data_IF_580167166047
#
_entry.id   IF_580167166047
#
_cell.length_a   1.000
_cell.length_b   1.000
_cell.length_c   1.000
_cell.angle_alpha   90.00
_cell.angle_beta   90.00
_cell.angle_gamma   90.00
#
_symmetry.space_group_name_H-M   'P 1'
#
loop_
_entity.id
_entity.type
_entity.pdbx_description
1 polymer ?
#
# COMPACT_ATOMS: atom_id res chain seq x y z
N UNK A 1 6.19 9.92 -12.09
CA UNK A 1 6.83 8.42 -10.98
C UNK A 1 5.14 7.10 -11.79
N UNK A 2 6.69 6.53 -12.95
CA UNK A 2 5.81 5.41 -13.48
C UNK A 2 6.10 4.32 -12.42
N UNK A 3 4.62 3.33 -13.24
CA UNK A 3 4.63 2.19 -12.47
C UNK A 3 5.04 1.17 -13.29
N UNK A 4 5.69 -0.15 -13.30
CA UNK A 4 5.88 -1.17 -14.44
C UNK A 4 5.56 -2.22 -12.87
N UNK A 5 4.67 -3.26 -13.61
CA UNK A 5 4.12 -4.58 -12.92
C UNK A 5 5.08 -5.75 -13.15
N UNK A 6 6.00 -6.30 -11.98
CA UNK A 6 6.60 -7.30 -12.06
C UNK A 6 5.59 -8.77 -11.13
N UNK A 7 5.58 -9.59 -12.10
CA UNK A 7 4.94 -10.44 -11.10
C UNK A 7 6.18 -11.43 -10.83
N UNK A 8 5.60 -11.72 -9.43
CA UNK A 8 6.35 -12.80 -8.62
C UNK A 8 5.20 -14.12 -8.54
N UNK A 9 6.35 -15.13 -7.71
CA UNK A 9 5.83 -16.06 -7.55
C UNK A 9 5.37 -16.52 -6.11
N UNK A 10 5.63 -15.56 -5.56
CA UNK A 10 5.53 -15.40 -3.81
C UNK A 10 3.71 -15.26 -3.86
N UNK A 11 2.81 -14.98 -4.60
CA UNK A 11 1.33 -14.79 -4.40
C UNK A 11 1.07 -13.49 -4.96
N UNK A 12 1.85 -12.60 -3.99
CA UNK A 12 1.35 -10.80 -4.08
C UNK A 12 2.47 -10.38 -5.19
N UNK A 13 2.14 -9.71 -6.45
CA UNK A 13 2.29 -9.05 -7.30
C UNK A 13 3.47 -7.89 -6.93
N UNK A 14 4.38 -7.55 -7.49
CA UNK A 14 5.26 -6.49 -6.78
C UNK A 14 5.00 -5.68 -8.48
N UNK A 15 5.07 -4.21 -7.91
CA UNK A 15 5.28 -3.39 -9.24
C UNK A 15 6.88 -2.31 -8.89
N UNK A 16 7.29 -2.14 -10.14
CA UNK A 16 8.60 -1.37 -10.00
C UNK A 16 8.17 0.17 -10.55
N UNK A 17 8.45 1.19 -9.04
CA UNK A 17 8.16 2.66 -9.58
C UNK A 17 9.48 2.86 -9.31
N UNK A 18 9.48 4.01 -10.67
CA UNK A 18 10.50 4.77 -10.71
C UNK A 18 10.57 5.80 -10.42
N UNK A 19 11.36 6.79 -9.49
CA UNK A 19 10.70 7.64 -8.79
C UNK A 19 12.20 8.96 -9.27
N UNK A 20 11.97 10.07 -9.70
CA UNK A 20 12.85 11.17 -10.15
C UNK A 20 13.48 11.45 -8.72
N UNK A 21 14.92 11.94 -8.96
CA UNK A 21 15.23 12.70 -7.96
C UNK A 21 15.51 13.56 -7.77
N UNK A 22 14.88 14.94 -6.79
CA UNK A 22 14.70 15.94 -7.27
C UNK A 22 16.14 16.67 -7.15
N UNK A 23 17.71 16.24 -6.79
CA UNK A 23 18.35 17.33 -6.46
C UNK A 23 19.44 16.41 -7.68
N UNK A 24 19.45 15.37 -8.30
CA UNK A 24 20.21 14.90 -9.39
C UNK A 24 19.59 14.32 -10.48
N UNK A 25 19.93 14.39 -11.43
CA UNK A 25 19.92 13.24 -12.82
C UNK A 25 19.46 12.08 -12.44
N UNK A 26 19.37 11.54 -11.57
CA UNK A 26 19.04 9.96 -11.18
C UNK A 26 17.50 9.44 -11.38
N UNK A 27 17.64 8.15 -11.55
CA UNK A 27 15.93 7.14 -11.29
C UNK A 27 15.96 6.26 -10.41
N UNK A 28 15.64 6.82 -9.51
CA UNK A 28 14.90 5.72 -8.36
C UNK A 28 14.17 4.61 -8.59
N UNK A 29 14.32 3.43 -8.49
CA UNK A 29 13.68 2.24 -8.69
C UNK A 29 13.33 1.44 -7.37
N UNK A 30 11.95 1.77 -6.93
CA UNK A 30 11.42 0.86 -5.83
C UNK A 30 10.54 0.13 -6.12
N UNK A 31 10.27 -1.16 -5.27
CA UNK A 31 9.97 -2.11 -4.95
C UNK A 31 8.24 -2.05 -4.09
N UNK A 32 6.91 -1.61 -4.74
CA UNK A 32 5.99 -2.19 -4.25
C UNK A 32 5.29 -3.36 -4.13
N UNK A 33 4.20 -3.04 -3.33
CA UNK A 33 3.42 -4.47 -2.98
C UNK A 33 2.21 -3.42 -4.23
N UNK A 34 1.86 -4.05 -5.28
CA UNK A 34 0.75 -3.63 -6.00
C UNK A 34 -0.18 -3.58 -5.36
N UNK A 35 -1.26 -3.08 -5.38
CA UNK A 35 -2.48 -2.71 -5.01
C UNK A 35 -3.31 -2.93 -6.34
N UNK A 36 -4.70 -3.68 -6.04
CA UNK A 36 -5.85 -3.93 -6.85
C UNK A 36 -6.01 -2.83 -7.75
N UNK A 37 -5.81 -2.76 -8.87
CA UNK A 37 -6.14 -1.60 -9.95
C UNK A 37 -5.00 -1.13 -10.56
N UNK A 38 -3.95 -1.33 -10.58
CA UNK A 38 -2.72 -0.45 -10.09
C UNK A 38 -2.36 -1.20 -11.80
N UNK A 39 -1.83 -0.52 -12.39
CA UNK A 39 -1.51 -0.63 -13.83
C UNK A 39 0.13 0.06 -14.78
N UNK A 40 0.96 -0.83 -15.53
CA UNK A 40 1.40 -0.25 -16.26
C UNK A 40 1.47 1.30 -16.63
N UNK A 41 2.20 1.98 -16.24
CA UNK A 41 2.37 3.48 -16.62
C UNK A 41 1.61 4.51 -16.39
N UNK A 42 0.89 3.93 -15.42
CA UNK A 42 0.09 4.45 -14.07
C UNK A 42 1.27 5.71 -12.90
N UNK A 43 0.94 6.28 -12.73
CA UNK A 43 1.74 7.02 -11.80
C UNK A 43 0.90 7.65 -10.43
N UNK A 44 2.37 7.26 -9.93
CA UNK A 44 2.09 6.71 -8.32
C UNK A 44 2.73 8.24 -7.36
N UNK A 45 1.93 8.47 -6.64
CA UNK A 45 2.48 9.64 -5.97
C UNK A 45 2.90 9.23 -4.24
N UNK A 46 3.48 9.92 -3.96
CA UNK A 46 4.20 9.17 -2.22
C UNK A 46 4.66 10.98 -1.44
N UNK A 47 3.77 10.52 -0.47
CA UNK A 47 3.90 11.93 0.46
C UNK A 47 2.93 12.43 1.45
N UNK A 48 3.16 13.02 2.15
CA UNK A 48 1.77 13.83 2.89
C UNK A 48 0.88 14.89 2.00
N UNK A 49 1.11 15.24 1.02
CA UNK A 49 0.57 16.01 0.17
C UNK A 49 -0.01 15.14 -0.76
N UNK A 50 0.31 13.61 -1.02
CA UNK A 50 -0.52 13.02 -2.38
C UNK A 50 -2.10 13.11 -1.73
N UNK A 51 -2.34 12.48 -3.38
CA UNK A 51 -3.93 12.74 -3.07
C UNK A 51 -4.64 11.00 -2.56
N UNK A 52 -5.57 11.36 -1.99
CA UNK A 52 -6.29 9.81 -1.55
C UNK A 52 -6.33 9.17 -2.88
N UNK A 53 -5.56 8.45 -3.58
CA UNK A 53 -6.05 7.28 -4.70
C UNK A 53 -5.22 5.91 -4.40
N UNK A 54 -5.89 5.31 -5.14
CA UNK A 54 -5.05 3.83 -4.80
C UNK A 54 -4.03 3.72 -5.96
N UNK A 55 -3.37 3.19 -5.13
CA UNK A 55 -1.65 2.77 -5.67
C UNK A 55 -0.76 4.09 -4.13
N UNK A 56 -1.07 5.22 -4.42
CA UNK A 56 -0.47 6.34 -3.75
C UNK A 56 -0.18 6.06 -2.36
N UNK A 57 1.20 6.58 -1.45
CA UNK A 57 1.41 6.44 -0.27
C UNK A 57 1.34 7.38 0.34
N UNK A 58 0.84 7.37 1.31
CA UNK A 58 0.24 8.74 2.40
C UNK A 58 0.75 7.97 3.61
N UNK A 59 1.32 8.97 4.67
CA UNK A 59 1.46 8.59 6.03
C UNK A 59 -0.09 8.54 6.93
N UNK A 60 -0.55 7.86 7.81
CA UNK A 60 -1.49 7.23 8.58
C UNK A 60 -2.30 8.46 8.87
N UNK A 61 -1.23 9.87 9.26
CA UNK A 61 -2.32 11.14 9.51
C UNK A 61 -2.97 11.90 8.71
N UNK A 62 -2.65 11.55 7.32
CA UNK A 62 -3.32 12.02 6.46
C UNK A 62 -4.34 11.28 5.54
N UNK A 63 -4.70 10.05 6.37
CA UNK A 63 -5.46 9.26 5.71
C UNK A 63 -6.98 9.02 6.88
N UNK A 64 -7.96 9.25 6.07
CA UNK A 64 -8.89 9.76 6.51
C UNK A 64 -9.26 7.94 7.66
N UNK A 65 -10.43 8.23 8.51
CA UNK A 65 -10.80 6.60 9.02
C UNK A 65 -11.87 6.37 7.63
N UNK A 66 -11.82 4.60 7.97
CA UNK A 66 -12.31 3.82 7.02
C UNK A 66 -11.67 4.07 5.98
N UNK A 67 -10.50 4.62 5.66
CA UNK A 67 -9.84 4.14 4.39
C UNK A 67 -8.91 2.77 4.76
N UNK A 68 -9.17 2.06 3.60
CA UNK A 68 -8.61 0.74 3.17
C UNK A 68 -6.84 0.89 2.40
N UNK A 69 -6.41 0.22 3.68
CA UNK A 69 -5.17 0.36 3.31
C UNK A 69 -4.04 -0.74 2.84
N UNK A 70 -2.93 -0.66 2.43
CA UNK A 70 -2.13 -2.33 2.55
C UNK A 70 -0.72 -1.68 2.52
N UNK A 71 -0.01 -2.70 2.84
CA UNK A 71 1.98 -2.81 2.77
C UNK A 71 1.62 -1.79 4.09
N UNK A 72 1.15 -1.59 5.24
CA UNK A 72 1.84 -0.46 6.60
C UNK A 72 2.77 -1.09 6.96
N UNK A 73 3.71 0.17 7.23
CA UNK A 73 4.07 0.43 7.88
C UNK A 73 4.41 -0.14 9.44
N UNK A 74 4.90 -0.66 10.38
CA UNK A 74 4.31 -1.24 11.47
C UNK A 74 5.59 -0.53 12.40
N UNK A 75 6.58 0.10 12.25
CA UNK A 75 7.58 1.28 12.06
C UNK A 75 8.18 2.01 11.03
N UNK A 76 7.75 3.54 11.39
CA UNK A 76 8.06 4.26 10.42
C UNK A 76 9.82 4.07 9.53
N UNK A 77 9.46 4.24 8.54
CA UNK A 77 10.61 3.93 7.89
C UNK A 77 11.37 2.56 7.57
N UNK A 78 10.25 1.38 7.87
CA UNK A 78 9.96 0.09 7.37
C UNK A 78 10.25 -0.61 6.49
N UNK A 79 9.52 0.32 5.58
CA UNK A 79 8.36 0.01 3.91
C UNK A 79 7.78 -0.90 3.94
N UNK A 80 7.14 -1.36 5.42
CA UNK A 80 5.52 -2.10 5.02
C UNK A 80 6.07 -3.36 6.01
N UNK A 81 5.37 -3.65 6.34
CA UNK A 81 5.54 -4.90 7.28
C UNK A 81 4.06 -5.87 7.81
N UNK A 82 2.73 -4.97 7.70
CA UNK A 82 1.64 -5.39 7.56
C UNK A 82 0.41 -5.10 6.22
N UNK A 83 -0.11 -5.91 6.15
CA UNK A 83 -1.14 -6.23 5.11
C UNK A 83 -0.48 -6.23 3.76
N UNK A 84 0.60 -7.40 3.41
CA UNK A 84 1.22 -7.60 2.28
C UNK A 84 0.58 -9.07 1.82
N UNK A 85 0.19 -10.10 1.93
CA UNK A 85 -0.29 -10.69 1.08
C UNK A 85 -1.35 -10.62 0.27
N UNK A 86 -1.53 -11.19 -0.36
CA UNK A 86 -2.58 -10.93 -1.74
C UNK A 86 -3.93 -11.25 -1.45
N UNK A 87 -4.75 -10.28 -1.65
CA UNK A 87 -5.98 -10.12 -1.49
C UNK A 87 -6.13 -9.25 -0.40
N UNK A 88 -5.44 -8.93 0.85
CA UNK A 88 -5.58 -8.41 2.08
C UNK A 88 -5.12 -6.60 2.16
N UNK A 89 -6.04 -6.63 3.27
CA UNK A 89 -6.16 -5.05 3.33
C UNK A 89 -6.20 -5.01 4.78
N UNK A 90 -6.02 -4.12 5.33
CA UNK A 90 -6.06 -3.09 6.77
C UNK A 90 -7.26 -1.99 6.29
N UNK A 91 -7.80 -1.92 7.32
CA UNK A 91 -8.81 -0.51 7.63
C UNK A 91 -8.17 0.53 8.32
N UNK A 92 -8.17 1.61 8.89
CA UNK A 92 -8.45 2.91 9.53
C UNK A 92 -9.20 2.70 10.30
N UNK A 93 -9.40 2.61 11.51
CA UNK A 93 -10.43 2.64 12.81
C UNK A 93 -10.24 3.93 13.19
N UNK A 94 -9.57 5.01 13.62
CA UNK A 94 -8.94 5.96 13.83
C UNK A 94 -8.21 6.19 14.32
N UNK A 95 -8.17 7.77 14.86
CA UNK A 95 -6.98 8.44 14.92
C UNK A 95 -6.76 9.15 16.68
N UNK A 96 -5.72 8.95 17.57
CA UNK A 96 -5.41 9.47 18.74
C UNK A 96 -5.44 11.06 18.51
N UNK A 97 -6.33 11.78 19.93
CA UNK A 97 -6.33 12.94 19.80
C UNK A 97 -5.21 13.83 19.87
N UNK A 98 -4.02 13.08 19.86
CA UNK A 98 -2.49 13.46 20.22
C UNK A 98 -2.07 13.83 18.62
N UNK A 99 -2.64 12.97 17.63
CA UNK A 99 -2.30 12.78 15.84
C UNK A 99 -1.10 12.18 16.14
N UNK A 100 -0.56 11.86 17.16
CA UNK A 100 0.87 10.54 17.08
C UNK A 100 0.57 8.81 17.08
N UNK A 101 -0.12 8.85 16.89
CA UNK A 101 -0.68 7.73 16.51
C UNK A 101 -1.80 7.27 15.88
N UNK A 102 -2.26 6.09 15.60
CA UNK A 102 -3.57 5.69 14.25
C UNK A 102 -3.84 3.95 14.79
N UNK A 103 -5.41 4.00 15.14
CA UNK A 103 -5.53 2.28 15.28
C UNK A 103 -5.92 2.17 13.60
N UNK A 104 -5.36 0.49 13.19
CA UNK A 104 -5.76 0.11 12.36
C UNK A 104 -6.37 -1.43 12.50
N UNK A 105 -7.44 -1.88 12.18
CA UNK A 105 -7.56 -3.14 11.99
C UNK A 105 -6.85 -3.98 10.75
N UNK A 106 -6.06 -4.94 11.27
CA UNK A 106 -5.44 -6.28 10.34
C UNK A 106 -6.13 -6.98 10.00
N UNK A 107 -5.96 -7.44 8.99
CA UNK A 107 -6.88 -9.04 7.83
C UNK A 107 -7.35 -9.96 8.68
N UNK A 108 -6.42 -10.25 10.04
CA UNK A 108 -6.42 -11.42 10.79
C UNK A 108 -7.75 -11.15 11.84
N UNK A 109 -8.52 -9.65 11.72
CA UNK A 109 -9.28 -9.12 12.95
C UNK A 109 -8.69 -8.12 13.77
N UNK A 110 -7.72 -8.44 14.22
CA UNK A 110 -7.09 -7.71 14.91
C UNK A 110 -6.37 -6.59 15.06
N UNK A 111 -7.01 -5.51 16.15
CA UNK A 111 -6.48 -4.39 16.29
C UNK A 111 -4.96 -3.87 16.62
N UNK A 112 -4.32 -2.83 15.71
CA UNK A 112 -2.97 -2.29 16.02
C UNK A 112 -3.09 -0.97 16.52
N UNK A 113 -2.39 -0.48 17.07
CA UNK A 113 -1.82 0.74 17.15
C UNK A 113 -0.26 0.81 16.56
N UNK A 114 -0.35 2.08 15.29
CA UNK A 114 0.92 2.26 14.05
C UNK A 114 1.37 3.53 14.70
N UNK A 115 2.17 4.39 14.63
CA UNK A 115 2.84 5.56 14.98
C UNK A 115 2.19 6.52 13.73
N UNK A 116 1.91 7.69 13.44
CA UNK A 116 0.90 8.32 12.66
C UNK A 116 2.38 8.91 11.64
N UNK A 117 3.17 9.06 11.88
CA UNK A 117 4.60 8.78 10.57
C UNK A 117 4.38 7.31 10.01
N UNK A 118 3.81 6.51 10.03
CA UNK A 118 4.09 5.26 9.81
C UNK A 118 3.16 5.10 7.78
N UNK A 119 3.84 4.80 7.09
CA UNK A 119 3.67 5.23 5.80
C UNK A 119 2.37 3.77 5.96
N UNK A 120 1.40 4.29 4.43
CA UNK A 120 0.60 3.07 3.94
C UNK A 120 0.14 3.68 2.43
N UNK A 121 0.14 2.04 1.60
CA UNK A 121 -0.34 2.39 0.21
C UNK A 121 -1.90 2.57 0.38
N UNK A 122 -2.38 3.02 -0.27
CA UNK A 122 -4.25 2.96 -0.03
C UNK A 122 -4.39 2.04 -1.31
N UNK A 123 -5.62 1.00 -0.75
CA UNK A 123 -5.96 0.40 -1.66
C UNK A 123 -6.06 -1.25 -0.95
N UNK A 124 -6.48 -2.24 -1.73
CA UNK A 124 -6.44 -3.85 -1.26
C UNK A 124 -5.00 -4.19 -2.06
N UNK A 125 -4.12 -5.20 -1.35
CA UNK A 125 -3.08 -6.14 -2.27
C UNK A 125 -3.72 -6.53 -3.44
N UNK A 126 -3.13 -6.29 -4.40
CA UNK A 126 -3.74 -7.28 -5.84
C UNK A 126 -3.67 -8.97 -5.45
N UNK A 127 -4.94 -9.34 -6.31
CA UNK A 127 -4.80 -11.01 -6.07
C UNK A 127 -4.48 -11.41 -7.80
N UNK A 128 -3.77 -12.24 -7.64
CA UNK A 128 -3.28 -13.10 -8.86
C UNK A 128 -4.36 -14.33 -8.74
N UNK A 129 -5.62 -14.30 -8.38
CA UNK A 129 -6.10 -15.81 -8.67
C UNK A 129 -7.05 -15.34 -10.01
N UNK A 130 -7.45 -14.69 -10.33
CA UNK A 130 -7.90 -13.91 -11.20
C UNK A 130 -7.36 -14.11 -13.05
N UNK A 131 -6.10 -13.97 -12.51
CA UNK A 131 -5.10 -14.64 -13.99
C UNK A 131 -5.22 -15.87 -14.30
N UNK A 132 -5.43 -16.47 -13.23
CA UNK A 132 -5.55 -17.90 -13.40
C UNK A 132 -6.92 -18.51 -13.03
N UNK A 133 -7.92 -18.39 -14.25
CA UNK A 133 -9.07 -18.73 -14.21
C UNK A 133 -9.46 -20.28 -14.10
N UNK A 134 -9.76 -20.57 -12.45
CA UNK A 134 -10.39 -21.57 -11.94
C UNK A 134 -11.63 -21.72 -11.94
N UNK A 135 -12.52 -23.21 -12.49
CA UNK A 135 -13.76 -23.12 -11.35
C UNK A 135 -14.09 -23.15 -10.33
N UNK A 136 -13.25 -23.22 -9.74
CA UNK A 136 -13.65 -22.41 -8.05
C UNK A 136 -13.69 -21.23 -7.59
N UNK A 137 -12.86 -20.27 -8.73
CA UNK A 137 -12.77 -18.84 -8.10
C UNK A 137 -14.72 -18.18 -8.33
N UNK A 138 -15.71 -19.60 -8.89
CA UNK A 138 -16.77 -18.62 -9.30
C UNK A 138 -18.02 -19.57 -8.59
N UNK A 139 -17.14 -20.46 -7.23
CA UNK A 139 -18.24 -20.96 -6.99
C UNK A 139 -18.38 -20.37 -5.45
#
# INVERSE_FOLDING_TARGET
MRAHFILTCSGAPLARVTFRDPYRYKLHTETFIAPEGLHTGQFVYCGKKAMLGVGNVLPMSSLPEGTIVCNVEEKAGDRGALARTSGNYATIIGHDADGKTSRIRLPSGAKKTVLSSARATVGIVACLLYTSPSPRDRG
#
